data_IF_444999156785
#
_entry.id   IF_444999156785
#
_cell.length_a   1.000
_cell.length_b   1.000
_cell.length_c   1.000
_cell.angle_alpha   90.00
_cell.angle_beta   90.00
_cell.angle_gamma   90.00
#
_symmetry.space_group_name_H-M   'P 1'
#
loop_
_entity.id
_entity.type
_entity.pdbx_description
1 polymer ?
#
# COMPACT_ATOMS: atom_id res chain seq x y z
N UNK A 1 -9.09 -9.00 -4.11
CA UNK A 1 -9.40 -8.84 -5.62
C UNK A 1 -8.66 -9.65 -6.11
N UNK A 2 -9.19 -10.14 -7.26
CA UNK A 2 -9.13 -10.88 -8.28
C UNK A 2 -9.21 -10.98 -9.91
N UNK A 3 -8.13 -10.76 -10.44
CA UNK A 3 -8.28 -10.62 -12.24
C UNK A 3 -8.72 -12.14 -12.91
N UNK A 4 -9.52 -11.78 -13.57
CA UNK A 4 -10.06 -13.23 -14.53
C UNK A 4 -8.81 -13.36 -15.51
N UNK A 5 -8.34 -14.54 -15.76
CA UNK A 5 -7.64 -14.87 -16.69
C UNK A 5 -7.93 -16.26 -17.52
N UNK A 6 -8.18 -16.28 -19.01
CA UNK A 6 -8.73 -17.85 -19.93
C UNK A 6 -7.56 -18.69 -19.27
N UNK A 7 -6.60 -18.22 -18.77
CA UNK A 7 -5.29 -19.44 -18.35
C UNK A 7 -5.35 -20.21 -17.13
N UNK A 8 -6.35 -20.06 -16.47
CA UNK A 8 -6.50 -20.84 -15.39
C UNK A 8 -6.25 -20.42 -14.03
N UNK A 9 -5.24 -20.13 -13.51
CA UNK A 9 -5.08 -19.43 -12.48
C UNK A 9 -4.94 -17.92 -12.38
N UNK A 10 -6.43 -17.38 -11.69
CA UNK A 10 -6.43 -16.07 -11.64
C UNK A 10 -5.65 -15.09 -10.39
N UNK A 11 -5.09 -14.54 -10.82
CA UNK A 11 -4.10 -13.77 -10.03
C UNK A 11 -4.38 -12.81 -9.11
N UNK A 12 -4.32 -12.76 -7.53
CA UNK A 12 -5.29 -12.12 -6.17
C UNK A 12 -4.05 -11.48 -5.66
N UNK A 13 -4.79 -10.32 -5.35
CA UNK A 13 -4.16 -9.16 -4.74
C UNK A 13 -4.87 -8.61 -3.60
N UNK A 14 -4.46 -8.40 -2.07
CA UNK A 14 -5.18 -7.72 -1.21
C UNK A 14 -4.91 -6.28 -1.64
N UNK A 15 -6.50 -6.04 -1.61
CA UNK A 15 -6.96 -4.92 -2.02
C UNK A 15 -7.77 -4.13 -0.84
N UNK A 16 -7.67 -2.34 -0.60
CA UNK A 16 -8.29 -1.92 -0.42
C UNK A 16 -8.29 -0.23 -0.43
N UNK A 17 -9.20 0.40 -0.83
CA UNK A 17 -9.43 1.75 -0.75
C UNK A 17 -9.75 2.43 0.41
N UNK A 18 -9.42 3.66 -0.01
CA UNK A 18 -8.54 4.76 1.75
C UNK A 18 -9.39 5.61 1.53
N UNK A 19 -10.12 6.32 2.49
CA UNK A 19 -11.25 7.22 2.66
C UNK A 19 -10.51 8.29 3.44
N UNK A 20 -10.65 9.67 2.67
CA UNK A 20 -10.52 10.64 4.00
C UNK A 20 -11.69 10.72 5.08
N UNK A 21 -11.53 11.63 6.21
CA UNK A 21 -12.73 11.60 7.44
C UNK A 21 -13.86 12.03 6.55
N UNK A 22 -14.13 12.33 5.23
CA UNK A 22 -15.70 12.75 4.79
C UNK A 22 -15.78 11.90 3.88
N UNK A 23 -15.27 10.38 3.73
CA UNK A 23 -15.65 9.15 3.16
C UNK A 23 -15.77 9.37 1.52
N UNK A 24 -14.71 10.46 0.98
CA UNK A 24 -14.15 10.67 0.07
C UNK A 24 -13.31 9.52 -0.65
N UNK A 25 -13.02 9.09 -1.35
CA UNK A 25 -12.01 7.92 -1.72
C UNK A 25 -10.98 8.70 -1.75
N UNK A 26 -9.60 7.98 -1.05
CA UNK A 26 -8.39 9.07 -1.51
C UNK A 26 -7.08 8.37 -2.53
N UNK A 27 -7.10 7.25 -1.82
CA UNK A 27 -6.22 6.00 -2.25
C UNK A 27 -6.38 4.68 -2.24
N UNK A 28 -5.32 4.01 -2.67
CA UNK A 28 -5.71 2.57 -3.07
C UNK A 28 -4.17 2.16 -3.05
N UNK A 29 -4.56 0.77 -2.04
CA UNK A 29 -3.46 -0.11 -1.55
C UNK A 29 -3.78 -1.48 -2.13
N UNK A 30 -2.77 -2.08 -2.95
CA UNK A 30 -2.62 -3.75 -3.20
C UNK A 30 -1.17 -4.05 -2.85
N UNK A 31 -1.76 -5.35 -2.37
CA UNK A 31 -0.40 -5.75 -1.86
C UNK A 31 -0.49 -7.16 -1.93
N UNK A 32 0.28 -7.62 -2.54
CA UNK A 32 0.45 -9.15 -3.22
C UNK A 32 2.06 -9.89 -2.73
N UNK A 33 2.00 -11.29 -2.86
CA UNK A 33 3.32 -11.76 -2.42
C UNK A 33 4.58 -12.05 -3.21
N UNK A 34 5.52 -11.65 -3.05
CA UNK A 34 6.90 -12.28 -4.01
C UNK A 34 7.17 -13.62 -3.73
N UNK A 35 8.06 -14.38 -4.63
CA UNK A 35 8.55 -15.62 -4.57
C UNK A 35 9.89 -15.18 -3.23
N UNK A 36 9.95 -16.60 -2.93
CA UNK A 36 10.77 -16.73 -2.06
C UNK A 36 12.45 -16.67 -2.39
N UNK A 37 12.99 -16.37 -1.54
CA UNK A 37 14.61 -16.12 -1.75
C UNK A 37 15.03 -14.43 -2.30
N UNK A 38 13.89 -13.60 -2.06
CA UNK A 38 14.06 -12.26 -2.35
C UNK A 38 14.64 -11.68 -0.83
N UNK A 39 15.00 -10.62 -1.42
CA UNK A 39 15.00 -9.82 -0.01
C UNK A 39 13.44 -8.89 0.46
N UNK A 40 12.55 -8.84 -0.60
CA UNK A 40 11.34 -8.31 -0.46
C UNK A 40 10.59 -9.76 -0.39
N UNK A 41 9.48 -9.79 1.25
CA UNK A 41 8.44 -11.21 1.04
C UNK A 41 7.55 -11.05 0.31
N UNK A 42 7.12 -9.35 -0.26
CA UNK A 42 6.11 -8.97 -0.55
C UNK A 42 6.21 -7.63 -1.42
N UNK A 43 5.14 -7.43 -1.98
CA UNK A 43 4.83 -5.95 -2.53
C UNK A 43 3.87 -5.67 -2.40
N UNK A 44 4.02 -3.92 -2.35
CA UNK A 44 2.82 -3.41 -2.16
C UNK A 44 2.84 -2.00 -3.35
N UNK A 45 1.70 -1.66 -4.10
CA UNK A 45 1.14 -0.51 -4.80
C UNK A 45 0.29 0.49 -3.97
N UNK A 46 0.72 1.58 -3.41
CA UNK A 46 -0.46 2.74 -3.17
C UNK A 46 -0.02 3.47 -4.15
N UNK A 47 -1.38 3.93 -4.61
CA UNK A 47 -2.06 4.84 -5.41
C UNK A 47 -2.66 6.06 -4.90
N UNK A 48 -2.11 7.01 -5.22
CA UNK A 48 -2.50 8.04 -4.31
C UNK A 48 -2.80 9.62 -5.26
N UNK A 49 -3.34 10.62 -5.12
CA UNK A 49 -3.76 11.66 -6.14
C UNK A 49 -2.64 12.13 -6.38
N UNK A 50 -3.31 13.16 -8.22
CA UNK A 50 -2.29 13.88 -8.33
C UNK A 50 -1.67 14.82 -7.40
N UNK A 51 -1.11 15.98 -7.52
CA UNK A 51 -0.44 16.69 -6.68
C UNK A 51 -0.07 16.31 -5.42
N UNK A 52 0.18 15.35 -5.30
CA UNK A 52 0.89 15.20 -3.75
C UNK A 52 2.50 15.41 -4.04
N UNK A 53 2.76 16.22 -3.16
CA UNK A 53 4.34 16.53 -3.04
C UNK A 53 4.87 15.51 -2.65
N UNK A 54 6.25 15.38 -4.12
CA UNK A 54 6.93 13.77 -3.93
C UNK A 54 7.83 13.49 -3.37
N UNK A 55 8.60 14.92 -2.83
CA UNK A 55 9.44 15.03 -2.21
C UNK A 55 10.03 14.90 -0.64
N UNK A 56 8.50 15.03 0.18
CA UNK A 56 8.24 14.59 0.87
C UNK A 56 7.85 12.66 0.93
N UNK A 57 7.85 12.17 -0.01
CA UNK A 57 7.78 10.39 -0.41
C UNK A 57 6.46 10.22 0.96
N UNK A 58 6.14 8.98 0.70
CA UNK A 58 4.42 8.20 1.60
C UNK A 58 5.61 7.75 2.85
N UNK A 59 4.85 8.02 4.07
CA UNK A 59 4.94 7.16 5.26
C UNK A 59 4.33 6.21 5.93
N UNK A 60 4.40 5.36 6.45
CA UNK A 60 3.48 3.95 6.46
C UNK A 60 4.26 4.23 8.08
N UNK A 61 3.06 3.90 8.85
CA UNK A 61 3.38 3.39 10.12
C UNK A 61 2.45 2.52 10.57
N UNK A 62 2.29 1.68 11.22
CA UNK A 62 1.74 0.56 12.20
C UNK A 62 1.64 0.92 13.48
N UNK A 63 0.12 0.68 14.03
CA UNK A 63 -0.25 1.23 15.51
C UNK A 63 0.51 2.24 16.01
N UNK A 64 0.89 3.39 15.56
CA UNK A 64 1.25 4.62 15.65
C UNK A 64 3.11 4.38 16.30
N UNK A 65 3.34 3.79 15.27
CA UNK A 65 4.98 3.34 15.64
C UNK A 65 5.74 4.41 14.67
N UNK A 66 6.71 4.49 14.56
CA UNK A 66 7.93 5.67 13.91
C UNK A 66 7.53 5.69 12.61
N UNK A 67 6.95 4.72 11.73
CA UNK A 67 6.61 4.71 10.46
C UNK A 67 8.03 4.59 9.47
N UNK A 68 7.66 4.29 8.60
CA UNK A 68 8.77 4.30 7.31
C UNK A 68 8.41 5.29 5.73
N UNK A 69 9.47 5.87 5.59
CA UNK A 69 9.13 6.66 4.13
C UNK A 69 9.53 5.67 2.93
N UNK A 70 8.77 5.86 2.43
CA UNK A 70 8.94 5.30 0.39
C UNK A 70 8.18 5.70 -0.44
N UNK A 71 9.49 6.34 -1.57
CA UNK A 71 9.98 7.22 -2.55
C UNK A 71 8.54 6.71 -3.36
N UNK A 72 8.44 7.93 -4.52
CA UNK A 72 7.34 7.53 -5.35
C UNK A 72 8.03 7.27 -6.59
N UNK A 73 7.27 6.13 -7.63
CA UNK A 73 7.95 5.48 -8.55
C UNK A 73 7.75 5.85 -9.55
N UNK A 74 6.53 6.85 -9.97
CA UNK A 74 5.75 7.72 -11.30
C UNK A 74 4.77 8.37 -10.93
N UNK A 75 4.05 9.15 -11.95
CA UNK A 75 2.65 9.35 -11.99
C UNK A 75 2.11 9.11 -13.67
N UNK A 76 0.77 9.19 -13.32
CA UNK A 76 0.49 9.17 -14.29
C UNK A 76 -1.33 9.83 -14.21
N UNK A 77 -1.69 9.89 -15.26
CA UNK A 77 -3.64 10.58 -15.50
C UNK A 77 -4.22 9.90 -13.87
N UNK A 78 -3.66 8.74 -13.82
CA UNK A 78 -4.85 8.22 -12.77
C UNK A 78 -4.00 8.75 -11.11
N UNK A 79 -3.27 8.62 -11.07
CA UNK A 79 -2.57 9.40 -9.98
C UNK A 79 -0.62 8.96 -9.89
N UNK A 80 -0.27 9.19 -8.42
CA UNK A 80 0.51 9.12 -8.22
C UNK A 80 1.35 7.23 -7.28
N UNK A 81 2.08 6.90 -8.01
CA UNK A 81 2.49 5.50 -7.23
C UNK A 81 3.75 5.30 -6.29
N UNK A 82 3.44 4.27 -5.86
CA UNK A 82 4.88 3.89 -4.96
C UNK A 82 4.97 2.46 -4.81
N UNK A 83 5.73 1.79 -5.34
CA UNK A 83 5.59 0.67 -5.42
C UNK A 83 6.80 0.15 -4.66
N UNK A 84 6.73 -0.60 -3.34
CA UNK A 84 6.84 -0.83 -2.13
C UNK A 84 7.51 -2.24 -2.11
N UNK A 85 8.96 -2.47 -1.48
CA UNK A 85 9.09 -3.97 -1.23
C UNK A 85 8.71 -3.70 0.23
N UNK A 86 7.92 -5.05 0.64
CA UNK A 86 7.93 -5.49 2.04
C UNK A 86 8.75 -6.43 2.94
N UNK A 87 9.52 -6.29 3.61
CA UNK A 87 10.53 -7.50 4.27
C UNK A 87 9.63 -8.31 5.07
N UNK A 88 10.24 -8.98 5.36
CA UNK A 88 9.13 -10.33 6.15
C UNK A 88 8.64 -9.67 7.91
N UNK A 89 9.75 -8.94 7.81
CA UNK A 89 9.86 -8.09 8.84
C UNK A 89 8.03 -6.97 8.80
N UNK A 90 8.38 -5.96 7.95
CA UNK A 90 7.31 -5.78 8.07
C UNK A 90 6.20 -6.18 7.60
N UNK A 91 6.09 -7.20 6.54
CA UNK A 91 4.95 -8.07 6.60
C UNK A 91 4.24 -8.64 8.17
N UNK A 92 5.27 -9.21 8.94
CA UNK A 92 4.70 -9.63 10.51
C UNK A 92 4.57 -8.46 10.99
N UNK A 93 4.70 -7.33 11.01
CA UNK A 93 4.12 -6.08 11.86
C UNK A 93 2.77 -5.74 11.00
N UNK A 94 2.39 -6.02 9.55
CA UNK A 94 0.88 -5.74 9.20
C UNK A 94 0.01 -6.94 10.17
N UNK A 95 0.38 -8.33 9.89
CA UNK A 95 -0.22 -8.90 10.46
C UNK A 95 -0.32 -9.01 11.95
N UNK A 96 0.60 -7.78 12.57
CA UNK A 96 0.19 -8.06 13.96
C UNK A 96 -0.49 -7.10 14.50
N UNK A 97 -0.25 -5.56 13.49
CA UNK A 97 -1.18 -4.80 14.06
C UNK A 97 -2.70 -4.56 13.54
N UNK A 98 -2.99 -3.43 14.09
CA UNK A 98 -4.85 -3.04 13.50
C UNK A 98 -5.30 -2.37 12.70
N UNK A 99 -4.19 -1.17 12.48
CA UNK A 99 -4.08 -0.19 11.54
C UNK A 99 -2.78 0.18 11.21
N UNK A 100 -2.59 0.39 10.05
CA UNK A 100 -1.32 0.74 9.34
C UNK A 100 -2.15 2.25 8.79
N UNK A 101 -1.49 3.58 9.25
CA UNK A 101 -1.27 4.86 8.83
C UNK A 101 -0.31 5.01 7.35
N UNK A 102 -1.50 5.67 6.70
CA UNK A 102 -0.49 5.94 5.44
C UNK A 102 -0.38 7.45 4.98
N UNK A 103 0.75 8.22 5.01
CA UNK A 103 0.58 9.86 5.17
C UNK A 103 1.09 10.02 4.29
N UNK A 104 1.09 11.82 3.50
CA UNK A 104 0.89 12.13 2.24
C UNK A 104 1.04 13.51 2.61
N UNK A 105 1.40 14.51 1.77
CA UNK A 105 1.52 15.69 2.04
C UNK A 105 0.91 16.43 0.20
N UNK A 106 0.01 17.01 0.37
CA UNK A 106 -0.53 17.60 -0.93
C UNK A 106 0.36 18.72 -1.01
N UNK A 107 0.78 19.24 -2.70
CA UNK A 107 1.45 20.04 -2.82
C UNK A 107 0.69 21.89 -2.87
N UNK A 108 -0.37 21.62 -3.03
CA UNK A 108 -1.17 23.14 -2.79
C UNK A 108 -0.96 23.47 -1.49
N UNK A 109 -0.67 22.77 -0.52
CA UNK A 109 -0.99 23.06 0.94
C UNK A 109 0.70 21.72 1.56
N UNK A 110 1.47 22.04 1.51
CA UNK A 110 2.89 21.35 2.13
C UNK A 110 3.32 21.52 3.27
N UNK A 111 2.65 22.45 4.05
CA UNK A 111 2.23 22.69 5.35
C UNK A 111 1.52 21.29 6.36
N UNK A 112 0.54 21.10 5.41
CA UNK A 112 -0.15 19.75 6.11
C UNK A 112 0.12 18.50 5.70
N UNK A 113 -0.62 17.44 6.39
CA UNK A 113 -0.52 16.12 6.16
C UNK A 113 -1.66 15.47 6.23
N UNK A 114 -2.05 14.84 4.75
CA UNK A 114 -3.17 13.81 5.18
C UNK A 114 -2.54 12.45 5.26
N UNK A 115 -3.85 12.17 6.43
CA UNK A 115 -3.42 10.58 7.13
C UNK A 115 -4.74 9.93 6.34
N UNK A 116 -4.66 8.50 6.33
CA UNK A 116 -5.56 7.69 5.56
C UNK A 116 -5.15 6.56 7.09
N UNK A 117 -6.24 5.92 7.20
CA UNK A 117 -6.13 4.54 8.15
C UNK A 117 -6.19 3.21 7.43
N UNK A 118 -5.82 2.58 6.97
CA UNK A 118 -5.56 0.90 6.66
C UNK A 118 -5.52 -0.34 7.26
N UNK A 119 -6.86 -0.33 7.38
CA UNK A 119 -7.16 -1.49 8.34
C UNK A 119 -6.41 -2.62 7.75
N UNK A 120 -5.96 -3.41 8.86
CA UNK A 120 -4.84 -4.57 8.93
C UNK A 120 -6.17 -5.69 9.59
N UNK A 121 -7.21 -5.76 9.77
CA UNK A 121 -8.17 -6.53 10.43
C UNK A 121 -7.99 -7.80 8.76
N UNK A 122 -7.99 -9.18 9.02
CA UNK A 122 -8.41 -9.86 8.02
C UNK A 122 -6.96 -10.07 7.39
N UNK A 123 -6.49 -9.16 7.79
CA UNK A 123 -4.86 -9.23 6.65
C UNK A 123 -4.22 -10.22 6.69
N UNK A 124 -3.65 -11.34 7.72
CA UNK A 124 -3.32 -12.51 7.77
C UNK A 124 -4.13 -13.26 7.04
N UNK A 125 -4.90 -13.22 7.57
CA UNK A 125 -6.53 -14.59 6.21
C UNK A 125 -5.97 -14.07 4.55
N UNK A 126 -5.92 -12.84 4.24
CA UNK A 126 -6.53 -12.22 2.97
C UNK A 126 -4.98 -12.56 2.58
N UNK A 127 -4.03 -11.92 2.96
CA UNK A 127 -2.20 -12.43 2.67
C UNK A 127 -2.21 -13.85 2.25
N UNK A 128 -2.09 -14.70 2.99
CA UNK A 128 -2.28 -16.14 2.59
C UNK A 128 -3.20 -16.63 1.65
N UNK A 129 -4.17 -15.73 0.70
CA UNK A 129 -4.74 -16.23 -0.39
C UNK A 129 -4.29 -15.65 -1.54
N UNK A 130 -3.37 -14.39 -1.69
CA UNK A 130 -2.84 -13.66 -3.00
C UNK A 130 -1.85 -14.31 -3.64
N UNK A 131 -2.07 -13.92 -4.47
CA UNK A 131 -1.29 -14.75 -5.56
C UNK A 131 0.70 -14.41 -5.17
N UNK A 132 1.37 -15.04 -5.57
CA UNK A 132 2.97 -14.97 -5.69
C UNK A 132 2.91 -14.44 -7.00
N UNK A 133 3.44 -13.12 -7.26
CA UNK A 133 3.72 -12.03 -8.57
C UNK A 133 5.15 -12.40 -9.18
N UNK A 134 5.94 -12.42 -9.77
CA UNK A 134 7.39 -12.36 -10.47
C UNK A 134 7.42 -10.81 -11.17
N UNK A 135 8.30 -10.64 -11.01
CA UNK A 135 8.26 -9.12 -11.19
C UNK A 135 10.10 -9.24 -12.42
#
# INVERSE_FOLDING_TARGET
QCIRTEQGEDPCTLYQLLSDDDGNPVAEVSVFRLPEGGRAAAGATVIVPLETLLTEQLRIAVDGGQGKLYPFSFCNPIGCYSRIGLTASDVEAFKRGAVARISIVPFPAPDQTVTLDMSLSGFTAGFDKVSVLNN
#
